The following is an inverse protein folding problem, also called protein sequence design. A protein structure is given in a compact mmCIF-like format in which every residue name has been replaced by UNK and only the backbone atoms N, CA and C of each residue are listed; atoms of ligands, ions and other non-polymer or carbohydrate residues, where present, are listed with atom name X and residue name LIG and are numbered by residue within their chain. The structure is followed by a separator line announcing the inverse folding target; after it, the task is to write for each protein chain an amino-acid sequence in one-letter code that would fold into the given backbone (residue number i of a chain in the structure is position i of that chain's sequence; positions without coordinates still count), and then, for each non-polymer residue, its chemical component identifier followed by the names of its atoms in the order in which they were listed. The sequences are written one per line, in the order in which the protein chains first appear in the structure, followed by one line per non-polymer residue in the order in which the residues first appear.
data_IF_264601839860
#
_entry.id   IF_264601839860
#
_cell.length_a   1.000
_cell.length_b   1.000
_cell.length_c   1.000
_cell.angle_alpha   90.00
_cell.angle_beta   90.00
_cell.angle_gamma   90.00
#
_symmetry.space_group_name_H-M   'P 1'
#
loop_
_entity.id
_entity.type
_entity.pdbx_description
1 polymer ?
#
# COMPACT_ATOMS: atom_id res chain seq x y z
N UNK A 1 -3.11 9.18 -1.93
CA UNK A 1 -2.76 9.47 -0.25
C UNK A 1 -1.60 8.93 0.14
N UNK A 2 -0.97 7.82 -0.70
CA UNK A 2 0.21 7.24 -0.46
C UNK A 2 1.16 8.87 -0.37
N UNK A 3 1.29 9.16 -1.83
CA UNK A 3 2.46 10.35 -1.54
C UNK A 3 2.17 11.20 -0.45
N UNK A 4 1.02 11.98 -0.37
CA UNK A 4 1.12 13.00 1.15
C UNK A 4 1.69 12.45 1.94
N UNK A 5 1.31 10.97 2.17
CA UNK A 5 1.49 10.09 3.67
C UNK A 5 3.05 9.95 3.96
N UNK A 6 3.91 9.53 2.55
CA UNK A 6 5.19 9.25 2.75
C UNK A 6 6.17 10.46 2.55
N UNK A 7 5.31 11.66 2.04
CA UNK A 7 6.34 12.95 1.79
C UNK A 7 5.97 13.75 3.65
N UNK A 8 4.55 13.86 3.99
CA UNK A 8 4.61 14.93 5.02
C UNK A 8 3.81 14.08 6.35
N UNK A 9 4.16 12.75 6.88
CA UNK A 9 3.25 11.63 7.23
C UNK A 9 2.12 11.69 7.57
N UNK A 10 1.75 10.80 8.66
CA UNK A 10 0.16 10.07 9.02
C UNK A 10 -0.02 11.23 9.01
N UNK A 11 0.14 12.31 10.56
CA UNK A 11 -0.39 13.02 11.09
C UNK A 11 -1.04 14.13 9.92
N UNK A 12 -0.12 14.70 9.18
CA UNK A 12 -0.39 15.79 8.73
C UNK A 12 -1.61 15.70 7.26
N UNK A 13 -1.71 14.10 7.07
CA UNK A 13 -2.57 13.52 6.08
C UNK A 13 -3.96 13.34 6.77
N UNK A 14 -3.68 13.28 8.08
CA UNK A 14 -4.87 12.80 8.96
C UNK A 14 -5.85 14.36 9.31
N UNK A 15 -4.99 14.94 9.79
CA UNK A 15 -5.30 16.26 10.33
C UNK A 15 -6.13 17.38 8.76
N UNK A 16 -5.46 17.06 7.93
CA UNK A 16 -5.98 18.05 6.44
C UNK A 16 -6.96 16.93 6.21
N UNK A 17 -7.70 16.02 6.20
CA UNK A 17 -8.66 15.04 5.87
C UNK A 17 -9.92 15.57 7.24
N UNK A 18 -9.60 15.33 8.16
CA UNK A 18 -10.57 15.70 9.11
C UNK A 18 -11.14 17.11 9.38
N UNK A 19 -10.03 17.98 8.70
CA UNK A 19 -10.46 19.38 8.67
C UNK A 19 -11.63 19.62 8.10
N UNK A 20 -11.80 18.92 6.79
CA UNK A 20 -13.21 18.96 6.37
C UNK A 20 -14.44 18.61 7.09
N UNK A 21 -13.99 17.16 7.76
CA UNK A 21 -14.93 16.87 8.82
C UNK A 21 -14.54 15.67 9.75
N UNK A 22 -14.75 15.70 10.94
CA UNK A 22 -14.20 15.05 11.69
C UNK A 22 -14.47 13.59 11.67
N UNK A 23 -13.22 12.30 11.56
CA UNK A 23 -13.15 10.89 11.32
C UNK A 23 -13.91 11.11 9.36
N UNK A 24 -13.61 11.64 9.02
CA UNK A 24 -13.49 11.29 7.01
C UNK A 24 -12.72 10.44 6.80
N UNK A 25 -11.14 10.39 7.29
CA UNK A 25 -9.59 9.73 6.93
C UNK A 25 -10.08 8.48 7.53
N UNK A 26 -10.89 8.19 8.10
CA UNK A 26 -11.13 6.84 8.73
C UNK A 26 -12.24 6.14 8.42
N UNK A 27 -13.03 7.13 7.50
CA UNK A 27 -14.51 6.78 6.18
C UNK A 27 -13.68 6.30 5.06
N UNK A 28 -12.64 7.46 4.70
CA UNK A 28 -11.85 6.96 3.23
C UNK A 28 -11.11 6.10 3.73
N UNK A 29 -10.58 5.44 4.43
CA UNK A 29 -9.60 3.94 4.49
C UNK A 29 -10.57 3.36 4.59
N UNK A 30 -11.49 3.37 5.09
CA UNK A 30 -12.77 2.16 4.78
C UNK A 30 -13.25 1.30 3.61
N UNK A 31 -13.58 2.63 3.35
CA UNK A 31 -14.36 2.66 2.01
C UNK A 31 -14.09 2.45 0.94
N UNK A 32 -12.66 3.29 0.68
CA UNK A 32 -12.06 3.65 -0.46
C UNK A 32 -10.59 3.09 -0.62
N UNK A 33 -9.45 2.98 0.12
CA UNK A 33 -8.39 2.72 0.46
C UNK A 33 -8.50 1.16 0.25
N UNK A 34 -8.59 0.73 1.63
CA UNK A 34 -8.73 -0.73 1.66
C UNK A 34 -9.45 -1.58 0.52
N UNK A 35 -10.48 -1.10 -0.25
CA UNK A 35 -11.04 -2.15 -1.18
C UNK A 35 -10.31 -2.08 -2.55
N UNK A 36 -9.79 -0.57 -2.36
CA UNK A 36 -9.17 -0.23 -3.80
C UNK A 36 -7.52 -0.90 -4.12
N UNK A 37 -6.79 -1.31 -2.93
CA UNK A 37 -5.37 -1.66 -2.38
C UNK A 37 -5.18 -2.74 -3.75
N UNK A 38 -6.04 -3.39 -4.01
CA UNK A 38 -6.12 -4.71 -5.17
C UNK A 38 -6.15 -3.96 -6.44
N UNK A 39 -6.47 -2.83 -6.80
CA UNK A 39 -6.86 -2.33 -7.78
C UNK A 39 -4.87 -1.67 -8.01
N UNK A 40 -4.04 -1.43 -7.21
CA UNK A 40 -3.01 -1.00 -7.63
C UNK A 40 -1.84 -1.51 -8.30
N UNK A 41 -2.00 -1.33 -9.51
CA UNK A 41 -0.62 -1.49 -10.78
C UNK A 41 0.73 -0.81 -11.15
N UNK A 42 1.91 -1.36 -11.52
CA UNK A 42 2.63 -0.78 -11.86
C UNK A 42 3.61 -1.31 -10.19
N UNK A 43 5.18 -1.46 -10.65
CA UNK A 43 5.91 -1.51 -9.42
C UNK A 43 5.96 -0.40 -8.74
N UNK A 44 6.56 0.54 -8.77
CA UNK A 44 6.70 2.13 -8.32
C UNK A 44 5.13 1.75 -7.48
N UNK A 45 4.08 2.24 -7.82
CA UNK A 45 2.86 2.31 -7.46
C UNK A 45 2.32 1.40 -6.40
N UNK A 46 2.22 0.11 -6.52
CA UNK A 46 2.68 -1.00 -5.37
C UNK A 46 4.05 -0.92 -4.48
N UNK A 47 4.66 -0.19 -4.57
CA UNK A 47 5.93 -0.09 -3.38
C UNK A 47 5.20 0.97 -2.74
N UNK A 48 4.90 2.12 -3.24
CA UNK A 48 5.05 3.35 -2.76
C UNK A 48 3.59 3.36 -2.15
N UNK A 49 2.69 2.66 -2.03
CA UNK A 49 1.49 2.36 -1.44
C UNK A 49 1.79 1.13 -0.19
N UNK A 50 2.22 -0.06 -0.33
CA UNK A 50 2.52 -1.05 0.63
C UNK A 50 3.87 -0.63 1.95
N UNK A 51 4.57 0.70 1.26
CA UNK A 51 5.25 1.62 2.43
C UNK A 51 4.13 2.68 2.94
N UNK A 52 3.13 3.20 2.02
CA UNK A 52 2.89 3.95 2.56
C UNK A 52 1.60 3.34 3.65
N UNK A 53 0.89 1.98 3.06
CA UNK A 53 0.45 1.35 4.14
C UNK A 53 0.80 0.86 5.67
N UNK A 54 2.04 0.66 5.48
CA UNK A 54 2.93 -0.35 6.16
C UNK A 54 3.28 1.75 7.94
N UNK A 55 3.24 2.43 6.62
CA UNK A 55 3.50 3.63 7.47
C UNK A 55 2.30 4.16 8.50
N UNK A 56 0.77 3.88 8.21
CA UNK A 56 -0.66 4.02 8.52
C UNK A 56 -0.57 2.95 9.89
N UNK A 57 -0.03 1.79 9.67
CA UNK A 57 0.10 1.04 10.61
C UNK A 57 0.19 1.01 11.33
N UNK A 58 2.05 1.82 11.63
CA UNK A 58 2.83 1.87 12.65
C UNK A 58 2.82 3.06 13.23
N UNK A 59 2.91 3.75 12.69
CA UNK A 59 2.67 5.60 13.10
C UNK A 59 1.43 6.13 13.41
N UNK A 60 0.14 5.84 12.64
CA UNK A 60 -0.86 6.44 12.37
C UNK A 60 -1.53 6.49 14.45
N UNK A 61 -1.87 7.66 14.97
CA UNK A 61 -2.34 7.53 16.39
C UNK A 61 -3.52 7.05 16.03
N UNK A 62 -4.57 7.53 14.90
CA UNK A 62 -5.81 6.81 14.74
C UNK A 62 -6.01 5.35 14.63
N UNK A 63 -4.87 4.66 14.07
CA UNK A 63 -4.63 3.30 13.92
C UNK A 63 -4.18 2.45 14.70
N UNK A 64 -3.19 3.27 15.89
CA UNK A 64 -2.82 2.57 16.93
C UNK A 64 -3.74 2.91 18.17
N UNK A 65 -5.10 3.29 17.83
CA UNK A 65 -6.03 3.59 18.97
C UNK A 65 -6.75 1.98 19.26
N UNK A 66 -7.06 1.93 20.75
CA UNK A 66 -7.77 0.53 20.72
C UNK A 66 -8.56 -0.08 19.88
N UNK A 67 -9.47 1.12 19.71
CA UNK A 67 -10.72 1.37 19.08
C UNK A 67 -11.02 0.95 17.71
N UNK A 68 -9.67 1.12 17.03
CA UNK A 68 -9.57 0.95 15.67
C UNK A 68 -8.78 -0.55 15.16
N UNK A 69 -8.60 -1.44 16.13
CA UNK A 69 -8.37 -2.72 15.89
C UNK A 69 -8.91 -3.59 14.54
N UNK A 70 -10.25 -3.49 14.70
CA UNK A 70 -10.76 -4.22 13.24
C UNK A 70 -10.37 -3.61 12.26
N UNK A 71 -9.83 -2.37 12.14
CA UNK A 71 -9.41 -1.44 10.50
C UNK A 71 -8.03 -1.84 10.59
N UNK A 72 -7.36 -1.68 12.02
CA UNK A 72 -5.89 -1.92 11.58
C UNK A 72 -5.65 -3.65 11.06
N UNK A 73 -6.01 -4.30 11.42
CA UNK A 73 -6.34 -6.08 11.08
C UNK A 73 -6.59 -5.94 9.62
N UNK A 74 -7.71 -5.37 9.35
CA UNK A 74 -8.21 -5.41 7.73
C UNK A 74 -7.03 -4.46 7.14
N UNK A 75 -6.42 -3.69 7.38
CA UNK A 75 -5.57 -2.57 6.64
C UNK A 75 -4.15 -3.49 5.93
N UNK A 76 -3.54 -4.43 7.29
CA UNK A 76 -2.86 -5.21 7.21
C UNK A 76 -3.08 -6.46 6.07
N UNK A 77 -4.30 -6.83 6.71
CA UNK A 77 -4.96 -8.21 5.30
C UNK A 77 -4.65 -7.79 4.09
N UNK A 78 -5.27 -6.47 3.79
CA UNK A 78 -4.90 -5.40 2.47
C UNK A 78 -3.68 -5.71 2.27
N UNK A 79 -2.80 -5.20 2.62
CA UNK A 79 -1.22 -4.74 2.43
C UNK A 79 -0.63 -6.07 2.03
N UNK A 80 -0.92 -6.84 2.87
CA UNK A 80 -0.39 -8.65 2.86
C UNK A 80 -0.64 -9.01 1.50
N UNK A 81 -1.83 -9.24 1.04
CA UNK A 81 -2.52 -9.43 -0.10
C UNK A 81 -2.13 -8.65 -1.15
N UNK A 82 -2.03 -7.24 -0.80
CA UNK A 82 -1.46 -6.14 -2.54
C UNK A 82 0.41 -7.14 -2.52
N UNK A 83 0.79 -7.55 -1.47
CA UNK A 83 2.54 -7.68 -1.22
C UNK A 83 2.30 -9.32 -2.23
N UNK A 84 1.98 -10.21 -1.20
CA UNK A 84 1.92 -11.71 -2.08
C UNK A 84 1.46 -11.83 -3.56
N UNK A 85 0.70 -10.97 -4.12
CA UNK A 85 -0.01 -10.72 -5.81
C UNK A 85 1.62 -10.39 -6.60
N UNK A 86 2.39 -9.64 -6.00
CA UNK A 86 3.99 -9.14 -6.69
C UNK A 86 4.53 -10.36 -7.06
N UNK A 87 4.53 -11.77 -6.11
CA UNK A 87 5.48 -12.58 -6.39
C UNK A 87 4.97 -13.26 -7.50
N UNK A 88 3.14 -13.31 -7.68
CA UNK A 88 2.59 -14.33 -8.87
C UNK A 88 2.87 -13.88 -10.07
N UNK A 89 2.99 -12.30 -10.00
CA UNK A 89 2.89 -11.51 -11.93
C UNK A 89 4.57 -11.22 -12.19
N UNK A 90 5.87 -11.22 -11.09
CA UNK A 90 6.73 -10.99 -11.90
C UNK A 90 7.50 -11.27 -13.20
N UNK A 91 6.66 -12.17 -13.81
CA UNK A 91 7.32 -12.54 -15.53
C UNK A 91 6.48 -12.02 -16.28
N UNK A 92 5.50 -11.10 -16.10
CA UNK A 92 4.51 -10.17 -17.25
C UNK A 92 4.55 -8.38 -17.00
N UNK A 93 5.10 -7.69 -16.01
CA UNK A 93 4.91 -6.28 -16.00
C UNK A 93 5.57 -5.78 -16.32
N UNK A 94 7.28 -6.04 -16.53
CA UNK A 94 7.95 -4.82 -17.32
C UNK A 94 7.81 -4.85 -18.32
N UNK A 95 6.50 -4.76 -19.80
CA UNK A 95 5.87 -4.62 -21.16
C UNK A 95 5.14 -4.25 -21.23
N UNK A 96 4.52 -3.46 -20.58
CA UNK A 96 2.87 -2.97 -20.96
C UNK A 96 2.84 -0.93 -20.76
N UNK A 97 3.88 -0.59 -20.25
CA UNK A 97 4.30 1.16 -20.16
C UNK A 97 4.83 2.02 -21.51
N UNK A 98 5.16 1.23 -22.56
CA UNK A 98 5.19 1.71 -23.85
C UNK A 98 4.79 1.42 -25.43
N UNK A 99 3.61 0.68 -24.85
CA UNK A 99 3.00 0.38 -26.05
C UNK A 99 1.86 1.00 -25.50
N UNK A 100 1.18 2.04 -25.95
CA UNK A 100 0.08 2.31 -26.40
C UNK A 100 -0.24 1.68 -27.42
N UNK A 101 -1.70 0.54 -27.12
CA UNK A 101 -1.97 -0.04 -28.19
C UNK A 101 -2.98 0.97 -28.59
N UNK A 102 -2.76 1.77 -29.46
CA UNK A 102 -4.12 2.43 -29.88
C UNK A 102 -4.91 2.05 -30.49
N UNK A 103 -5.50 1.63 -29.82
CA UNK A 103 -7.08 1.25 -29.87
C UNK A 103 -7.74 2.19 -30.83
N UNK A 104 -7.42 2.32 -32.08
CA UNK A 104 -7.95 2.64 -32.84
C UNK A 104 -9.76 2.13 -33.32
N UNK A 105 -10.01 2.74 -32.72
CA UNK A 105 -11.94 2.30 -32.38
C UNK A 105 -12.36 3.17 -33.37
N UNK A 106 -12.36 2.86 -34.64
CA UNK A 106 -12.95 3.48 -35.68
C UNK A 106 -13.61 4.26 -35.24
N UNK A 107 -14.35 5.30 -34.73
CA UNK A 107 -15.34 6.18 -34.21
C UNK A 107 -15.17 7.26 -35.54
N UNK A 108 -16.26 6.91 -36.64
CA UNK A 108 -16.01 7.83 -37.71
C UNK A 108 -16.77 9.50 -37.48
N UNK A 109 -15.30 10.16 -36.94
CA UNK A 109 -15.37 11.67 -36.45
C UNK A 109 -13.95 11.65 -36.10
N UNK A 110 -13.54 13.25 -35.98
CA UNK A 110 -11.93 13.74 -35.75
C UNK A 110 -11.91 13.21 -34.49
N UNK A 111 -10.74 12.31 -34.64
CA UNK A 111 -9.95 11.96 -33.43
C UNK A 111 -8.24 12.10 -32.91
N UNK A 112 -8.61 12.73 -32.13
CA UNK A 112 -7.66 13.70 -31.18
C UNK A 112 -6.70 12.21 -30.87
N UNK A 113 -5.39 12.37 -31.60
CA UNK A 113 -4.13 11.25 -31.22
C UNK A 113 -3.49 11.79 -30.24
N UNK A 114 -3.29 11.51 -29.00
CA UNK A 114 -1.81 11.93 -27.55
C UNK A 114 -0.70 11.11 -28.62
N UNK A 115 0.37 12.10 -29.37
CA UNK A 115 1.81 11.77 -29.06
C UNK A 115 2.77 12.28 -28.19
N UNK A 116 3.14 10.89 -27.30
CA UNK A 116 3.88 11.26 -26.25
C UNK A 116 5.20 11.30 -27.12
N UNK A 117 6.23 12.55 -27.24
CA UNK A 117 7.46 12.17 -27.52
C UNK A 117 8.58 11.80 -26.53
N UNK A 118 9.08 10.55 -27.17
CA UNK A 118 9.59 9.93 -26.53
C UNK A 118 11.29 10.07 -26.03
N UNK A 119 11.92 11.43 -26.38
CA UNK A 119 12.83 11.67 -25.33
C UNK A 119 12.45 13.05 -24.67
N UNK A 120 11.13 13.40 -24.44
CA UNK A 120 11.27 14.41 -24.00
C UNK A 120 9.81 14.16 -22.18
N UNK A 121 10.16 12.83 -22.68
CA UNK A 121 9.24 12.24 -21.11
C UNK A 121 10.47 12.31 -19.88
N UNK A 122 9.82 13.15 -19.13
CA UNK A 122 10.48 12.81 -17.59
C UNK A 122 9.94 11.48 -17.19
N UNK A 123 10.98 10.39 -16.48
CA UNK A 123 10.64 9.14 -15.95
C UNK A 123 10.33 9.57 -14.71
N UNK A 124 9.17 8.55 -13.85
CA UNK A 124 9.29 8.51 -13.03
C UNK A 124 10.33 8.71 -11.56
N UNK A 125 10.25 9.32 -11.02
CA UNK A 125 11.30 9.73 -10.07
C UNK A 125 10.96 8.46 -8.22
N UNK A 126 11.54 7.45 -8.58
CA UNK A 126 10.85 6.90 -7.06
C UNK A 126 11.23 7.55 -6.40
N UNK A 127 10.26 8.12 -5.75
CA UNK A 127 10.26 8.79 -4.39
C UNK A 127 10.89 7.85 -2.53
N UNK A 128 11.30 6.71 -3.18
CA UNK A 128 11.49 5.74 -1.93
C UNK A 128 12.73 5.11 -2.25
N UNK A 129 14.18 5.36 -2.98
CA UNK A 129 14.87 4.58 -2.88
C UNK A 129 16.06 4.08 -2.14
N UNK A 130 15.54 4.39 -0.65
CA UNK A 130 15.96 4.14 0.18
C UNK A 130 15.33 2.69 1.01
N UNK A 131 14.28 3.01 0.13
CA UNK A 131 13.10 1.14 0.64
C UNK A 131 13.18 0.11 -0.77
N UNK A 132 14.64 -0.95 -0.59
CA UNK A 132 14.53 -1.46 -1.88
C UNK A 132 13.38 -2.62 -1.99
N UNK A 133 12.93 -3.13 -0.60
CA UNK A 133 11.97 -4.35 -0.42
C UNK A 133 10.65 -3.39 0.47
N UNK A 134 9.29 -3.99 -0.47
CA UNK A 134 8.70 -3.14 0.31
C UNK A 134 7.96 -4.66 1.49
N UNK A 135 8.49 -5.72 1.04
CA UNK A 135 7.76 -6.70 1.92
C UNK A 135 8.91 -6.29 3.60
N UNK A 136 10.14 -6.51 2.88
CA UNK A 136 11.00 -6.53 3.99
C UNK A 136 10.76 -5.16 5.17
N UNK A 137 10.65 -3.80 4.75
CA UNK A 137 10.15 -2.78 5.52
C UNK A 137 8.63 -2.94 5.79
N UNK A 138 7.90 -3.77 5.23
CA UNK A 138 6.32 -4.54 6.28
C UNK A 138 6.69 -4.81 7.47
N UNK A 139 7.33 -5.97 7.30
CA UNK A 139 8.13 -6.73 8.07
C UNK A 139 8.84 -5.98 9.45
N UNK A 140 9.52 -5.51 9.21
CA UNK A 140 10.59 -4.85 9.71
C UNK A 140 9.74 -3.99 10.88
N UNK A 141 9.10 -3.10 9.88
CA UNK A 141 8.43 -1.93 10.78
C UNK A 141 7.14 -2.64 12.41
N UNK A 142 6.69 -3.74 11.60
CA UNK A 142 5.61 -4.69 12.34
C UNK A 142 6.13 -4.90 13.65
N UNK A 143 7.91 -5.70 13.37
CA UNK A 143 8.14 -6.28 14.07
C UNK A 143 9.11 -5.13 15.63
N UNK A 144 9.44 -4.06 15.04
CA UNK A 144 9.82 -2.94 15.92
C UNK A 144 8.35 -2.48 16.73
N UNK A 145 7.17 -2.40 16.08
CA UNK A 145 5.93 -1.77 16.88
C UNK A 145 5.61 -2.85 17.97
N UNK A 146 5.99 -4.43 17.52
CA UNK A 146 5.18 -5.22 18.02
C UNK A 146 6.10 -5.28 19.51
N UNK A 147 7.18 -5.29 18.74
CA UNK A 147 8.54 -5.33 20.37
C UNK A 147 8.00 -3.94 21.56
N UNK A 148 7.43 -2.51 20.76
CA UNK A 148 7.22 -1.56 21.82
C UNK A 148 5.64 -1.77 22.11
N UNK A 149 5.03 -3.16 21.81
CA UNK A 149 3.95 -3.52 22.16
C UNK A 149 3.48 -4.60 22.63
N UNK A 150 4.31 -5.29 23.12
CA UNK A 150 3.61 -6.97 23.57
C UNK A 150 2.97 -6.92 23.43
N UNK A 151 2.04 -8.52 23.07
CA UNK A 151 0.92 -9.22 22.74
C UNK A 151 -0.13 -7.90 23.02
N UNK A 152 -0.38 -7.16 21.91
CA UNK A 152 -1.41 -6.09 21.58
C UNK A 152 -1.73 -6.61 20.20
N UNK A 153 -1.04 -7.04 18.97
CA UNK A 153 -1.24 -7.11 17.79
C UNK A 153 -1.56 -8.45 17.65
N UNK A 154 -1.03 -9.43 18.71
CA UNK A 154 -1.25 -11.02 17.88
C UNK A 154 -2.28 -11.21 18.07
N UNK A 155 -3.64 -10.52 18.75
CA UNK A 155 -4.61 -11.15 19.13
C UNK A 155 -5.58 -10.45 17.83
N UNK A 156 -5.08 -9.41 17.24
CA UNK A 156 -5.71 -8.44 16.43
C UNK A 156 -5.41 -9.47 14.65
N UNK A 157 -4.34 -9.35 14.91
CA UNK A 157 -3.68 -10.78 13.51
C UNK A 157 -4.74 -11.60 13.50
N UNK A 158 -4.71 -12.33 14.32
CA UNK A 158 -5.29 -13.80 14.61
C UNK A 158 -6.84 -13.69 14.05
N UNK A 159 -7.69 -12.51 14.89
CA UNK A 159 -9.16 -12.35 14.62
C UNK A 159 -9.44 -11.35 13.15
N UNK A 160 -8.72 -10.65 12.67
CA UNK A 160 -9.11 -9.80 11.90
C UNK A 160 -8.61 -9.94 9.98
N UNK A 161 -7.04 -10.42 10.36
CA UNK A 161 -6.63 -10.90 8.91
C UNK A 161 -6.85 -12.41 8.66
N UNK A 162 -7.12 -12.40 7.34
CA UNK A 162 -7.60 -13.64 6.24
C UNK A 162 -6.65 -14.88 6.62
N UNK A 163 -6.67 -16.64 7.31
CA UNK A 163 -5.66 -17.32 7.29
C UNK A 163 -4.78 -17.38 5.79
N UNK A 164 -5.21 -16.85 4.43
CA UNK A 164 -4.15 -17.34 3.64
C UNK A 164 -3.08 -16.36 4.09
N UNK A 165 -3.72 -14.98 4.05
CA UNK A 165 -2.62 -13.83 4.14
C UNK A 165 -1.61 -13.91 5.65
N UNK A 166 -2.50 -14.62 6.71
CA UNK A 166 -1.57 -15.08 7.60
C UNK A 166 -0.58 -16.00 7.80
N UNK A 167 -0.63 -17.00 6.63
CA UNK A 167 0.37 -17.92 6.19
C UNK A 167 1.23 -17.47 5.56
N UNK A 168 0.97 -15.86 4.62
CA UNK A 168 2.40 -15.12 4.09
C UNK A 168 2.69 -14.54 4.72
N UNK A 169 2.27 -13.49 5.46
CA UNK A 169 3.20 -13.01 6.85
C UNK A 169 3.55 -13.96 7.46
N UNK A 170 3.71 -14.82 8.35
CA UNK A 170 4.50 -16.11 8.94
C UNK A 170 5.58 -16.00 7.53
N UNK A 171 5.21 -16.52 6.16
CA UNK A 171 6.51 -16.85 5.76
C UNK A 171 6.97 -15.73 5.32
N UNK A 172 6.66 -14.52 5.64
CA UNK A 172 7.83 -13.18 5.18
C UNK A 172 8.63 -12.81 6.97
N UNK A 173 7.64 -13.18 7.72
CA UNK A 173 8.52 -13.28 9.06
C UNK A 173 9.45 -13.97 9.06
N UNK A 174 9.70 -15.58 8.36
CA UNK A 174 10.57 -16.24 8.23
C UNK A 174 11.98 -16.09 7.46
N UNK A 175 11.42 -15.50 6.53
CA UNK A 175 12.06 -15.15 4.87
C UNK A 175 12.84 -13.71 5.91
N UNK A 176 12.68 -13.19 6.71
CA UNK A 176 13.50 -11.75 6.85
C UNK A 176 13.87 -11.57 8.37
N UNK A 177 13.67 -13.07 9.47
CA UNK A 177 13.97 -13.36 10.67
C UNK A 177 13.48 -12.41 11.40
N UNK A 178 12.30 -11.79 10.84
CA UNK A 178 11.23 -11.07 12.29
C UNK A 178 10.38 -11.60 12.94
N UNK A 179 10.33 -11.45 14.21
CA UNK A 179 9.25 -11.92 15.12
C UNK A 179 7.99 -10.75 15.40
N UNK A 180 6.84 -10.89 14.71
CA UNK A 180 5.82 -10.13 14.64
C UNK A 180 4.86 -11.40 15.79
N UNK A 181 4.92 -10.90 16.93
CA UNK A 181 4.01 -12.08 17.93
C UNK A 181 5.28 -12.43 18.93
#
# INVERSE_FOLDING_TARGET
MSLVLVKYGSGVLVSSIDAIQPNLFTQILQRFWMPNLKLIKGTLEIKLTAVASTKLLCESAVLLDAAAAPYWGKLLDSTVALLSRTDQGGAQQEQSDGADAVDIQRTSGYSVSFVRLQYAGKSEDDLLKEVNDPKQFLVTSLATLSAQSPGRFGPVIEQHVDPANKGSLLQLCAAYNANIV
#
